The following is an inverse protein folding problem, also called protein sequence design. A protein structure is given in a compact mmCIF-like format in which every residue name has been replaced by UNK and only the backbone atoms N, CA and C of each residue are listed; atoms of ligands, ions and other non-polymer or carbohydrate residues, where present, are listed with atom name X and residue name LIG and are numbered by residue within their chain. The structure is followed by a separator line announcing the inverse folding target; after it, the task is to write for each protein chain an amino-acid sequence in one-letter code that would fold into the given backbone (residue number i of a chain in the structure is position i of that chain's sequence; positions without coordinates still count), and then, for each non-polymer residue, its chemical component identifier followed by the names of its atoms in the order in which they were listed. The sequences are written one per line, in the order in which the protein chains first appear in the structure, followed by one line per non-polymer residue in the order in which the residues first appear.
data_IF_128124664401
#
_entry.id   IF_128124664401
#
_cell.length_a   1.000
_cell.length_b   1.000
_cell.length_c   1.000
_cell.angle_alpha   90.00
_cell.angle_beta   90.00
_cell.angle_gamma   90.00
#
_symmetry.space_group_name_H-M   'P 1'
#
loop_
_entity.id
_entity.type
_entity.pdbx_description
1 polymer ?
#
# COMPACT_ATOMS: atom_id res chain seq x y z
N UNK A 1 -9.32 -13.82 -0.18
CA UNK A 1 -10.01 -14.91 0.35
C UNK A 1 -11.68 -15.18 -0.21
N UNK A 2 -12.55 -13.99 0.05
CA UNK A 2 -13.57 -14.18 -0.79
C UNK A 2 -13.98 -14.72 -2.02
N UNK A 3 -13.34 -14.34 -3.10
CA UNK A 3 -13.00 -14.42 -4.54
C UNK A 3 -12.84 -16.11 -4.77
N UNK A 4 -11.81 -16.66 -3.78
CA UNK A 4 -11.71 -17.75 -3.60
C UNK A 4 -12.85 -18.83 -3.04
N UNK A 5 -13.56 -18.78 -2.22
CA UNK A 5 -14.38 -18.96 -1.92
C UNK A 5 -15.47 -19.06 -3.08
N UNK A 6 -15.86 -18.33 -3.75
CA UNK A 6 -16.87 -17.86 -4.65
C UNK A 6 -16.78 -18.48 -5.90
N UNK A 7 -15.27 -19.21 -5.86
CA UNK A 7 -14.92 -19.77 -7.21
C UNK A 7 -16.10 -21.33 -6.98
N UNK A 8 -15.97 -22.19 -6.12
CA UNK A 8 -16.78 -22.57 -6.01
C UNK A 8 -16.51 -24.25 -6.52
N UNK A 9 -15.11 -24.18 -7.73
CA UNK A 9 -14.84 -25.60 -8.15
C UNK A 9 -14.60 -26.68 -6.83
N UNK A 10 -14.50 -27.40 -7.63
CA UNK A 10 -13.86 -29.09 -7.01
C UNK A 10 -12.26 -29.30 -6.55
N UNK A 11 -11.99 -28.33 -8.04
CA UNK A 11 -10.55 -28.26 -8.03
C UNK A 11 -9.78 -26.82 -8.50
N UNK A 12 -8.85 -25.95 -7.77
CA UNK A 12 -8.62 -25.05 -8.48
C UNK A 12 -7.21 -24.72 -8.03
N UNK A 13 -6.38 -23.96 -8.36
CA UNK A 13 -5.12 -23.43 -8.09
C UNK A 13 -5.08 -22.28 -8.68
N UNK A 14 -4.10 -21.32 -6.87
CA UNK A 14 -4.12 -20.21 -7.01
C UNK A 14 -2.85 -19.75 -6.83
N UNK A 15 -2.08 -19.09 -7.59
CA UNK A 15 -0.63 -18.77 -6.91
C UNK A 15 -0.82 -16.75 -6.48
N UNK A 16 -0.60 -16.48 -5.73
CA UNK A 16 -0.52 -15.11 -4.61
C UNK A 16 0.68 -14.97 -4.93
N UNK A 17 1.18 -13.33 -5.01
CA UNK A 17 2.49 -12.75 -5.03
C UNK A 17 2.35 -11.66 -4.62
N UNK A 18 3.00 -11.42 -3.14
CA UNK A 18 3.26 -9.87 -2.87
C UNK A 18 4.43 -9.46 -3.50
N UNK A 19 4.75 -8.76 -4.02
CA UNK A 19 5.99 -7.86 -4.34
C UNK A 19 5.88 -6.39 -4.68
N UNK A 20 7.00 -6.00 -4.72
CA UNK A 20 7.19 -4.60 -5.91
C UNK A 20 6.36 -3.84 -6.43
N UNK A 21 5.99 -2.81 -6.51
CA UNK A 21 4.70 -2.24 -7.57
C UNK A 21 5.56 -2.57 -9.19
N UNK A 22 6.42 -1.81 -9.19
CA UNK A 22 7.53 -2.49 -10.47
C UNK A 22 7.41 -3.65 -11.33
N UNK A 23 8.14 -4.66 -10.28
CA UNK A 23 7.57 -6.09 -10.40
C UNK A 23 6.29 -7.00 -10.79
N UNK A 24 5.26 -6.10 -9.70
CA UNK A 24 3.95 -6.55 -10.27
C UNK A 24 3.22 -6.08 -11.62
N UNK A 25 4.14 -5.15 -11.92
CA UNK A 25 3.70 -4.32 -13.45
C UNK A 25 4.29 -6.08 -14.25
N UNK A 26 5.77 -5.68 -14.29
CA UNK A 26 6.46 -6.87 -15.32
C UNK A 26 6.18 -8.25 -14.91
N UNK A 27 5.31 -8.64 -13.66
CA UNK A 27 4.90 -10.00 -13.98
C UNK A 27 3.52 -10.29 -14.88
N UNK A 28 2.66 -9.44 -14.97
CA UNK A 28 1.86 -9.39 -15.84
C UNK A 28 2.60 -8.81 -16.95
N UNK A 29 2.77 -8.17 -17.52
CA UNK A 29 3.64 -7.82 -18.94
C UNK A 29 4.12 -9.20 -19.46
N UNK A 30 4.92 -10.27 -18.68
CA UNK A 30 5.26 -10.93 -18.75
C UNK A 30 4.71 -12.33 -19.03
N UNK A 31 3.01 -12.30 -18.58
CA UNK A 31 2.33 -13.02 -18.32
C UNK A 31 2.79 -14.39 -17.11
N UNK A 32 3.76 -13.63 -16.83
CA UNK A 32 3.69 -14.33 -14.81
C UNK A 32 2.65 -14.39 -14.08
N UNK A 33 2.00 -13.29 -14.10
CA UNK A 33 0.84 -13.21 -13.90
C UNK A 33 -0.54 -12.89 -14.78
N UNK A 34 -1.60 -13.50 -14.59
CA UNK A 34 -2.94 -12.91 -15.07
C UNK A 34 -3.47 -11.62 -15.22
N UNK A 35 -3.35 -11.25 -13.66
CA UNK A 35 -3.66 -10.02 -12.89
C UNK A 35 -2.19 -9.25 -11.89
N UNK A 36 -2.55 -7.76 -11.56
CA UNK A 36 -2.00 -7.52 -10.79
C UNK A 36 -2.64 -6.53 -10.06
N UNK A 37 -2.99 -6.04 -8.40
CA UNK A 37 -3.32 -5.02 -8.03
C UNK A 37 -2.44 -3.81 -7.88
N UNK A 38 -2.46 -2.26 -8.21
CA UNK A 38 -1.52 -1.39 -7.73
C UNK A 38 -2.35 -0.33 -7.41
N UNK A 39 -1.91 0.40 -7.01
CA UNK A 39 -2.13 1.82 -6.38
C UNK A 39 -2.06 3.02 -7.15
N UNK A 40 -2.25 4.14 -7.64
CA UNK A 40 -2.39 5.00 -7.77
C UNK A 40 -2.60 6.68 -7.21
N UNK A 41 -1.65 7.73 -7.08
CA UNK A 41 -2.39 8.58 -6.56
C UNK A 41 -1.66 9.62 -7.20
N UNK A 42 -1.85 10.79 -6.91
CA UNK A 42 -1.72 12.55 -7.96
C UNK A 42 -0.44 12.35 -7.96
N UNK A 43 1.02 11.61 -7.19
CA UNK A 43 2.28 11.94 -7.46
C UNK A 43 2.98 10.64 -8.31
N UNK A 44 2.12 9.54 -8.44
CA UNK A 44 2.77 8.14 -9.15
C UNK A 44 2.03 8.06 -10.15
N UNK A 45 0.71 8.77 -10.52
CA UNK A 45 0.33 8.08 -11.42
C UNK A 45 0.52 8.45 -13.30
N UNK A 46 1.21 9.78 -12.82
CA UNK A 46 1.56 9.72 -14.42
C UNK A 46 2.55 8.68 -15.04
N UNK A 47 3.82 8.76 -14.34
CA UNK A 47 4.65 7.90 -14.61
C UNK A 47 4.23 6.07 -14.43
N UNK A 48 3.07 5.60 -13.63
CA UNK A 48 2.85 4.21 -13.77
C UNK A 48 2.11 4.11 -14.93
N UNK A 49 1.12 5.30 -15.05
CA UNK A 49 -0.04 5.01 -16.11
C UNK A 49 0.90 4.82 -17.67
N UNK A 50 2.19 5.87 -17.98
CA UNK A 50 2.93 5.61 -18.85
C UNK A 50 3.71 4.28 -19.07
N UNK A 51 4.23 3.47 -18.17
CA UNK A 51 4.67 2.19 -17.46
C UNK A 51 4.11 1.42 -18.04
N UNK A 52 2.64 1.57 -17.51
CA UNK A 52 1.24 0.43 -18.58
C UNK A 52 1.30 0.68 -19.95
N UNK A 53 0.99 1.81 -20.33
CA UNK A 53 1.09 2.00 -22.07
C UNK A 53 2.07 1.27 -22.47
N UNK A 54 3.38 1.31 -22.64
CA UNK A 54 4.77 0.99 -22.88
C UNK A 54 4.60 -0.64 -22.98
N UNK A 55 4.10 -1.13 -21.77
CA UNK A 55 4.00 -2.69 -21.45
C UNK A 55 2.43 -3.20 -22.30
N UNK A 56 1.59 -2.46 -22.59
CA UNK A 56 0.48 -3.11 -23.52
C UNK A 56 -0.72 -3.23 -22.06
N UNK A 57 -0.15 -2.52 -20.95
CA UNK A 57 -1.33 -3.19 -19.88
C UNK A 57 -2.67 -1.83 -19.66
N UNK A 58 -4.02 -2.14 -19.14
CA UNK A 58 -4.60 -1.44 -18.90
C UNK A 58 -5.06 -1.45 -17.54
N UNK A 59 -5.07 -0.12 -16.61
CA UNK A 59 -6.07 0.14 -15.04
C UNK A 59 -6.98 -0.04 -15.25
N UNK A 60 -7.62 -1.06 -14.86
CA UNK A 60 -8.88 -0.72 -14.00
C UNK A 60 -9.28 -0.32 -12.55
N UNK A 61 -9.87 1.13 -12.36
CA UNK A 61 -10.21 1.18 -11.30
C UNK A 61 -11.29 0.33 -10.13
N UNK A 62 -10.90 -0.38 -9.17
CA UNK A 62 -12.04 -1.29 -8.15
C UNK A 62 -12.52 -0.06 -7.01
N UNK A 63 -11.77 0.60 -6.66
CA UNK A 63 -11.82 1.88 -5.83
C UNK A 63 -10.80 3.23 -5.43
N UNK A 64 -11.35 4.01 -4.72
CA UNK A 64 -10.66 5.03 -4.31
C UNK A 64 -11.21 4.94 -2.77
N UNK A 65 -10.26 5.95 -2.09
CA UNK A 65 -10.02 5.80 -0.38
C UNK A 65 -9.14 7.42 -0.24
N UNK A 66 -9.58 8.03 0.73
CA UNK A 66 -8.59 9.00 1.54
C UNK A 66 -7.36 8.39 2.12
N UNK A 67 -6.76 8.97 2.54
CA UNK A 67 -5.27 7.99 3.20
C UNK A 67 -5.62 8.34 4.66
N UNK A 68 -5.17 7.10 5.40
CA UNK A 68 -5.48 7.33 6.78
C UNK A 68 -3.54 6.57 6.96
N UNK A 69 -3.65 6.75 8.45
CA UNK A 69 -1.98 6.23 8.92
C UNK A 69 -3.13 5.06 9.97
N UNK A 70 -1.69 4.11 9.50
CA UNK A 70 -1.88 3.06 10.80
C UNK A 70 -0.70 3.19 11.74
N UNK A 71 -1.19 2.81 13.15
CA UNK A 71 -0.23 2.93 14.07
C UNK A 71 -0.54 1.54 14.96
N UNK A 72 0.78 1.43 15.88
CA UNK A 72 0.30 0.50 16.93
C UNK A 72 -0.72 1.06 17.99
N UNK A 73 -1.76 0.36 18.47
CA UNK A 73 -2.53 0.54 19.69
C UNK A 73 -1.93 1.47 20.47
N UNK A 74 -0.58 1.74 21.49
CA UNK A 74 0.40 2.45 21.82
C UNK A 74 0.41 3.59 21.33
N UNK A 75 0.06 4.12 21.14
CA UNK A 75 1.06 4.98 19.93
C UNK A 75 0.38 6.65 20.22
N UNK A 76 1.07 7.50 20.54
CA UNK A 76 0.55 8.49 20.88
C UNK A 76 -0.51 9.28 20.72
N UNK A 77 -0.91 9.06 19.03
CA UNK A 77 -1.69 9.18 17.99
C UNK A 77 -2.99 8.38 18.21
N UNK A 78 -3.36 7.24 18.90
CA UNK A 78 -4.40 6.64 19.24
C UNK A 78 -5.51 6.91 19.79
N UNK A 79 -5.53 7.93 20.41
CA UNK A 79 -7.12 8.35 20.56
C UNK A 79 -7.19 9.19 19.83
N UNK A 80 -6.60 9.93 18.54
CA UNK A 80 -7.11 10.63 18.24
C UNK A 80 -7.92 10.39 16.68
N UNK A 81 -9.48 11.44 16.40
CA UNK A 81 -9.71 11.16 16.00
C UNK A 81 -9.40 11.70 14.50
N UNK A 82 -8.76 12.25 13.99
CA UNK A 82 -8.15 12.78 12.63
C UNK A 82 -6.59 13.24 13.12
N UNK A 83 -5.67 13.35 12.16
CA UNK A 83 -3.89 13.45 12.49
C UNK A 83 -3.76 14.18 10.70
N UNK A 84 -2.99 15.38 11.15
CA UNK A 84 -2.42 15.98 9.78
C UNK A 84 -0.73 15.50 9.86
N UNK A 85 -0.21 15.89 8.92
CA UNK A 85 1.23 16.11 8.12
C UNK A 85 2.28 16.57 9.81
N UNK A 86 2.03 17.28 10.48
CA UNK A 86 2.94 17.77 11.07
C UNK A 86 2.66 17.15 12.83
N UNK A 87 2.02 16.26 13.31
CA UNK A 87 1.30 15.36 14.03
C UNK A 87 2.39 13.97 13.76
N UNK A 88 3.17 13.97 12.56
CA UNK A 88 3.65 12.76 12.11
C UNK A 88 5.30 13.17 12.15
N UNK A 89 5.88 14.12 12.18
CA UNK A 89 6.82 14.81 11.97
C UNK A 89 7.66 13.95 12.91
N UNK A 90 7.76 13.41 13.98
CA UNK A 90 8.30 13.17 14.99
C UNK A 90 8.55 11.86 15.40
N UNK A 91 7.85 11.17 14.97
CA UNK A 91 7.24 10.16 14.36
C UNK A 91 8.27 8.69 13.07
N UNK A 92 8.27 7.50 13.30
CA UNK A 92 9.15 6.92 12.31
C UNK A 92 8.04 6.76 11.48
N UNK A 93 8.52 6.94 9.50
CA UNK A 93 7.76 6.93 8.43
C UNK A 93 8.41 5.33 8.43
N UNK A 94 7.15 4.33 8.74
CA UNK A 94 7.60 2.82 7.87
C UNK A 94 7.03 2.99 6.34
N UNK A 95 7.78 2.66 5.66
CA UNK A 95 7.85 2.21 4.38
C UNK A 95 8.38 0.80 3.30
N UNK A 96 7.42 0.38 2.60
CA UNK A 96 8.07 -0.71 2.01
C UNK A 96 9.18 -0.17 1.13
N UNK A 97 10.30 -1.02 0.92
CA UNK A 97 11.17 -0.69 0.17
C UNK A 97 11.33 -0.96 -1.31
N UNK A 98 11.18 -0.04 -2.18
CA UNK A 98 10.68 -0.62 -3.28
C UNK A 98 12.00 -1.15 -4.83
N UNK A 99 12.97 -1.05 -3.99
CA UNK A 99 14.51 -1.50 -5.38
C UNK A 99 14.77 -0.44 -5.68
N UNK A 100 15.94 -0.57 -6.58
CA UNK A 100 16.91 0.31 -7.36
C UNK A 100 15.97 0.86 -8.91
N UNK A 101 15.15 0.37 -9.43
CA UNK A 101 14.33 0.50 -10.61
C UNK A 101 13.29 1.73 -10.07
N UNK A 102 13.46 2.68 -10.21
CA UNK A 102 12.75 4.08 -9.88
C UNK A 102 11.80 4.34 -8.65
N UNK A 103 12.44 3.34 -7.73
CA UNK A 103 11.35 3.18 -6.04
C UNK A 103 10.81 4.77 -5.69
N UNK A 104 11.42 5.58 -6.37
CA UNK A 104 10.32 6.81 -5.88
C UNK A 104 8.92 6.98 -6.18
N UNK A 105 8.47 6.60 -7.61
CA UNK A 105 7.57 6.80 -8.87
C UNK A 105 6.90 5.17 -8.21
N UNK A 106 7.07 4.19 -7.81
CA UNK A 106 6.56 3.36 -7.48
C UNK A 106 6.32 2.55 -5.73
N UNK A 107 6.43 3.89 -4.90
CA UNK A 107 6.23 3.82 -3.77
C UNK A 107 4.79 3.48 -3.44
N UNK A 108 4.34 2.62 -2.76
CA UNK A 108 2.72 2.36 -2.45
C UNK A 108 1.92 3.26 -1.52
N UNK A 109 2.86 3.74 -0.50
CA UNK A 109 2.56 4.38 0.66
C UNK A 109 2.57 6.06 -0.30
N UNK A 110 1.59 6.77 0.06
CA UNK A 110 1.66 8.05 -0.39
C UNK A 110 1.98 8.92 0.35
N UNK A 111 2.54 10.21 0.04
CA UNK A 111 4.07 11.10 0.72
C UNK A 111 4.82 10.85 1.43
N UNK A 112 5.23 9.07 1.72
CA UNK A 112 5.91 8.85 1.90
C UNK A 112 7.81 9.10 1.32
N UNK A 113 7.52 9.65 0.10
CA UNK A 113 8.66 10.28 -0.91
C UNK A 113 9.04 11.60 0.09
N UNK A 114 8.23 12.33 0.61
CA UNK A 114 8.35 13.84 1.48
C UNK A 114 9.49 13.22 2.66
N UNK A 115 10.41 14.20 2.72
CA UNK A 115 11.73 14.03 3.75
C UNK A 115 10.98 13.82 4.83
N UNK A 116 11.50 12.59 5.61
CA UNK A 116 10.72 12.19 6.73
C UNK A 116 12.43 12.58 7.95
N UNK A 117 12.47 12.82 8.76
CA UNK A 117 13.48 12.71 10.19
C UNK A 117 13.57 11.47 9.98
N UNK A 118 12.83 10.86 10.66
CA UNK A 118 13.05 9.06 10.76
C UNK A 118 12.28 8.12 10.04
N UNK A 119 12.97 7.51 9.42
CA UNK A 119 12.72 6.45 8.38
C UNK A 119 12.87 5.03 8.21
N UNK A 120 12.14 3.78 8.31
CA UNK A 120 12.29 2.81 8.04
C UNK A 120 11.97 1.86 6.78
N UNK A 121 12.56 1.51 6.04
CA UNK A 121 12.42 0.54 5.43
C UNK A 121 12.12 -0.69 5.43
N UNK A 122 11.07 -1.64 5.45
CA UNK A 122 11.32 -2.52 5.29
C UNK A 122 10.49 -3.63 3.70
N UNK A 123 11.12 -4.90 3.78
CA UNK A 123 10.74 -5.65 2.82
C UNK A 123 9.29 -6.78 2.67
N UNK A 124 8.60 -6.68 4.15
CA UNK A 124 7.60 -7.36 4.16
C UNK A 124 6.65 -7.18 5.11
N UNK A 125 5.96 -7.63 5.25
CA UNK A 125 4.46 -7.22 5.92
C UNK A 125 4.26 -7.91 7.79
N UNK A 126 5.06 -8.39 7.72
CA UNK A 126 5.10 -8.66 9.20
C UNK A 126 5.78 -7.80 9.71
N UNK A 127 7.69 -7.39 9.59
CA UNK A 127 8.17 -6.55 9.75
C UNK A 127 7.63 -5.88 10.38
N UNK A 128 6.67 -4.67 8.86
CA UNK A 128 6.34 -3.37 9.44
C UNK A 128 5.27 -3.36 10.30
N UNK A 129 3.98 -4.55 10.48
CA UNK A 129 3.15 -4.87 11.96
C UNK A 129 4.09 -4.80 13.37
N UNK A 130 5.56 -5.82 13.14
CA UNK A 130 5.68 -5.82 14.37
C UNK A 130 6.59 -4.32 14.60
N UNK A 131 7.23 -3.37 13.47
CA UNK A 131 7.69 -2.30 13.94
C UNK A 131 6.53 -1.37 14.46
N UNK A 132 5.57 -1.19 13.88
CA UNK A 132 4.11 -0.14 14.17
C UNK A 132 3.92 -0.49 15.80
N UNK A 133 3.46 -1.72 16.23
CA UNK A 133 3.53 -2.70 17.57
C UNK A 133 4.60 -2.34 18.48
N UNK A 134 5.52 -2.19 17.97
CA UNK A 134 6.75 -2.22 18.70
C UNK A 134 7.45 -0.96 18.99
N UNK A 135 6.93 -0.06 18.60
CA UNK A 135 7.22 1.19 18.18
C UNK A 135 6.33 2.48 17.97
N UNK A 136 6.71 3.57 17.84
CA UNK A 136 5.61 5.18 17.65
C UNK A 136 5.36 4.82 16.09
N UNK A 137 6.14 4.01 15.45
CA UNK A 137 6.08 4.12 13.94
C UNK A 137 4.58 3.69 13.62
N UNK A 138 4.44 4.78 11.98
CA UNK A 138 3.56 4.82 10.99
C UNK A 138 3.74 4.05 9.89
N UNK A 139 2.63 3.85 9.13
CA UNK A 139 2.79 3.53 7.67
C UNK A 139 1.10 4.17 7.44
N UNK A 140 1.35 5.10 5.61
CA UNK A 140 0.04 5.65 5.14
C UNK A 140 -0.15 4.60 4.10
N UNK A 141 -1.86 4.30 4.25
CA UNK A 141 -2.31 3.49 3.44
C UNK A 141 -3.77 3.89 3.34
N UNK A 142 -5.15 3.43 2.61
CA UNK A 142 -5.90 3.58 1.98
C UNK A 142 -6.97 3.36 3.27
N UNK A 143 -6.66 3.02 4.28
CA UNK A 143 -7.24 3.19 5.50
C UNK A 143 -8.20 1.08 5.54
N UNK A 144 -7.96 0.84 4.31
CA UNK A 144 -8.87 -0.21 4.35
C UNK A 144 -8.18 -1.78 4.45
N UNK A 145 -8.18 -2.05 5.86
CA UNK A 145 -7.50 -3.17 6.37
C UNK A 145 -8.62 -4.05 6.67
N UNK A 146 -9.10 -5.69 6.65
CA UNK A 146 -9.95 -6.29 7.13
C UNK A 146 -9.15 -6.57 8.47
N UNK A 147 -10.44 -6.84 9.31
CA UNK A 147 -10.37 -6.64 11.01
C UNK A 147 -9.86 -8.32 11.52
N UNK A 148 -9.61 -9.22 10.28
CA UNK A 148 -8.93 -10.02 11.00
C UNK A 148 -7.10 -10.29 11.03
N UNK A 149 -6.93 -9.30 9.73
CA UNK A 149 -5.57 -9.18 9.45
C UNK A 149 -5.42 -7.65 10.32
N UNK A 150 -5.64 -6.73 10.86
CA UNK A 150 -5.76 -5.94 11.27
C UNK A 150 -5.26 -6.38 13.42
N UNK A 151 -6.19 -7.02 13.39
CA UNK A 151 -5.90 -7.57 14.94
C UNK A 151 -6.66 -6.37 15.96
N UNK A 152 -6.18 -6.90 17.37
CA UNK A 152 -6.49 -5.41 18.11
C UNK A 152 -5.99 -4.54 18.56
N UNK A 153 -4.48 -4.53 17.79
CA UNK A 153 -3.16 -4.10 18.08
C UNK A 153 -2.66 -2.71 17.23
N UNK A 154 -3.40 -2.90 15.91
CA UNK A 154 -3.42 -1.73 14.70
C UNK A 154 -4.52 -0.66 14.92
N UNK A 155 -4.16 0.31 14.56
CA UNK A 155 -5.40 1.56 14.67
C UNK A 155 -5.53 1.99 13.41
N UNK A 156 -6.42 2.24 13.05
CA UNK A 156 -6.58 3.40 11.49
C UNK A 156 -7.43 4.44 12.00
N UNK A 157 -6.29 5.82 11.54
CA UNK A 157 -6.59 6.80 11.70
C UNK A 157 -6.35 7.88 10.44
N UNK A 158 -7.98 8.64 9.92
CA UNK A 158 -7.85 9.35 8.88
C UNK A 158 -6.44 10.19 8.60
N UNK A 159 -6.16 10.47 7.90
CA UNK A 159 -4.99 11.45 7.49
C UNK A 159 -5.43 13.12 6.71
N UNK A 160 -5.44 13.93 7.32
CA UNK A 160 -6.17 15.63 6.81
C UNK A 160 -5.14 15.66 5.77
N UNK A 161 -5.28 15.17 4.63
CA UNK A 161 -4.59 15.40 3.11
C UNK A 161 -5.62 15.23 1.85
N UNK A 162 -5.25 16.52 1.03
CA UNK A 162 -6.22 16.67 -0.14
C UNK A 162 -5.82 15.47 -0.95
N UNK A 163 -5.30 14.25 -0.97
CA UNK A 163 -4.97 12.99 -1.44
C UNK A 163 -6.02 12.08 -1.98
N UNK A 164 -6.05 11.41 -2.80
CA UNK A 164 -6.90 10.52 -2.99
C UNK A 164 -5.90 9.05 -3.81
N UNK A 165 -5.93 8.08 -2.81
CA UNK A 165 -5.30 6.45 -3.84
C UNK A 165 -5.97 5.78 -4.08
N UNK A 166 -6.18 5.53 -5.36
CA UNK A 166 -7.29 4.80 -6.30
C UNK A 166 -6.32 3.23 -6.49
N UNK A 167 -6.98 2.53 -5.91
CA UNK A 167 -6.88 1.13 -6.05
C UNK A 167 -7.48 0.25 -7.00
N UNK A 168 -6.50 -0.23 -7.94
CA UNK A 168 -7.28 -1.12 -9.66
C UNK A 168 -6.54 -2.47 -9.78
N UNK A 169 -6.80 -3.20 -10.65
CA UNK A 169 -6.38 -4.07 -11.08
C UNK A 169 -5.90 -3.54 -12.67
N UNK A 170 -4.51 -4.35 -12.93
CA UNK A 170 -3.31 -4.19 -13.81
C UNK A 170 -3.78 -5.47 -14.90
N UNK A 171 -4.05 -5.40 -16.04
CA UNK A 171 -4.25 -6.83 -17.03
C UNK A 171 -3.86 -6.46 -18.53
N UNK A 172 -3.71 -7.05 -19.24
CA UNK A 172 -3.69 -7.16 -20.38
C UNK A 172 -4.62 -6.37 -21.79
#
# INVERSE_FOLDING_TARGET
VELVRAQGGQSYEFILREGKTYDTIMDVRHLRSEMGVIYLCSFNEAVIKKTLRESNLVFSELFSARPHIFIGRNNPLAGRERVNMKDLESLPCLTYEQGDQNSFYFSEEILSTLNHEKSIKVTDKGTIIDLMTGTDGYTISSGICPSYLRGDDIISIPLDVEEIIRIGVITH
#
